data_IF_171654919080
#
_entry.id   IF_171654919080
#
_cell.length_a   1.000
_cell.length_b   1.000
_cell.length_c   1.000
_cell.angle_alpha   90.00
_cell.angle_beta   90.00
_cell.angle_gamma   90.00
#
_symmetry.space_group_name_H-M   'P 1'
#
loop_
_entity.id
_entity.type
_entity.pdbx_description
1 polymer ?
#
# COMPACT_ATOMS: atom_id res chain seq x y z
N UNK A 1 -5.93 6.68 22.65
CA UNK A 1 -5.54 6.16 21.52
C UNK A 1 -4.17 6.12 21.02
N UNK A 2 -3.77 4.71 20.03
CA UNK A 2 -2.46 4.93 19.53
C UNK A 2 -2.70 5.04 18.01
N UNK A 3 -1.56 6.03 17.49
CA UNK A 3 -1.94 6.63 16.56
C UNK A 3 -0.72 4.84 15.39
N UNK A 4 -1.87 5.05 14.28
CA UNK A 4 -0.97 4.12 13.25
C UNK A 4 0.46 4.68 12.54
N UNK A 5 0.01 6.41 12.14
CA UNK A 5 0.70 6.58 11.49
C UNK A 5 1.11 8.54 12.27
N UNK A 6 2.62 8.97 12.13
CA UNK A 6 2.17 10.39 12.79
C UNK A 6 3.65 10.62 12.02
N UNK A 7 3.24 11.81 11.40
CA UNK A 7 3.79 12.48 10.53
C UNK A 7 4.53 13.91 11.20
N UNK A 8 6.03 14.17 11.53
CA UNK A 8 6.40 15.23 12.28
C UNK A 8 7.42 16.14 11.45
N UNK A 9 6.77 17.44 11.03
CA UNK A 9 8.11 18.48 10.48
C UNK A 9 8.34 17.88 9.23
N UNK A 10 7.47 16.99 8.57
CA UNK A 10 7.86 16.40 7.18
C UNK A 10 8.36 17.53 6.31
N UNK A 11 9.48 17.43 5.85
CA UNK A 11 9.59 18.58 4.02
C UNK A 11 10.65 17.05 3.37
N UNK A 12 10.54 17.88 2.14
CA UNK A 12 11.16 16.72 1.18
C UNK A 12 11.24 17.85 -0.16
N UNK A 13 12.69 18.10 -0.20
CA UNK A 13 13.36 19.51 -1.55
C UNK A 13 14.17 18.43 -2.12
N UNK A 14 13.98 18.82 -3.77
CA UNK A 14 14.59 17.86 -5.26
C UNK A 14 15.45 19.04 -5.34
N UNK A 15 16.82 18.81 -4.98
CA UNK A 15 17.41 20.31 -5.47
C UNK A 15 16.91 21.74 -5.29
N UNK A 16 16.27 22.61 -6.31
CA UNK A 16 15.46 24.06 -5.80
C UNK A 16 14.02 23.50 -5.57
N UNK A 17 13.76 22.58 -5.78
CA UNK A 17 12.06 22.30 -5.66
C UNK A 17 11.48 21.48 -4.53
N UNK A 18 10.96 22.38 -3.55
CA UNK A 18 10.61 22.02 -2.58
C UNK A 18 9.03 21.09 -3.51
N UNK A 19 8.99 19.94 -2.67
CA UNK A 19 7.61 18.98 -2.75
C UNK A 19 6.84 18.52 -1.97
N UNK A 20 7.33 18.37 -0.48
CA UNK A 20 6.81 18.52 0.60
C UNK A 20 7.35 19.81 1.66
N UNK A 21 6.17 20.67 2.31
CA UNK A 21 6.81 21.50 2.94
C UNK A 21 6.54 21.64 4.57
N UNK A 22 7.04 21.04 5.65
CA UNK A 22 6.96 21.19 6.97
C UNK A 22 5.04 20.61 7.02
N UNK A 23 4.96 19.57 6.69
CA UNK A 23 3.36 18.97 6.87
C UNK A 23 3.37 18.10 8.50
N UNK A 24 2.19 18.10 9.26
CA UNK A 24 2.41 17.74 10.20
C UNK A 24 0.71 16.89 10.37
N UNK A 25 0.92 16.18 10.64
CA UNK A 25 -0.62 14.96 10.51
C UNK A 25 -0.61 13.63 11.33
N UNK A 26 -1.59 13.35 11.89
CA UNK A 26 -1.65 11.82 12.86
C UNK A 26 -2.81 11.33 12.40
N UNK A 27 -2.93 9.95 12.21
CA UNK A 27 -3.69 8.66 11.86
C UNK A 27 -3.74 7.89 12.99
N UNK A 28 -4.88 7.54 13.40
CA UNK A 28 -4.98 6.62 14.22
C UNK A 28 -5.63 5.14 14.17
N UNK A 29 -5.64 4.54 15.01
CA UNK A 29 -6.10 3.09 14.32
C UNK A 29 -7.16 2.30 14.51
N UNK A 30 -7.41 2.04 13.01
CA UNK A 30 -9.09 1.99 12.33
C UNK A 30 -9.61 3.77 11.84
N UNK A 31 -8.85 4.02 11.28
CA UNK A 31 -9.09 5.63 11.06
C UNK A 31 -9.02 5.30 9.14
N UNK A 32 -9.70 6.32 8.17
CA UNK A 32 -9.22 6.06 7.08
C UNK A 32 -9.31 7.32 6.87
N UNK A 33 -8.02 7.79 6.19
CA UNK A 33 -8.06 9.22 5.87
C UNK A 33 -7.37 9.01 4.25
N UNK A 34 -7.83 10.54 3.63
CA UNK A 34 -8.32 10.79 2.26
C UNK A 34 -6.97 12.16 2.47
N UNK A 35 -5.61 11.97 2.00
CA UNK A 35 -4.99 12.65 1.19
C UNK A 35 -5.31 13.25 -0.24
N UNK A 36 -5.35 14.60 0.31
CA UNK A 36 -6.46 15.09 -0.96
C UNK A 36 -5.19 16.14 -1.68
N UNK A 37 -5.75 16.95 -3.00
CA UNK A 37 -4.36 17.77 -3.66
C UNK A 37 -4.75 17.82 -5.14
N UNK A 38 -3.87 18.67 -5.35
CA UNK A 38 -3.83 18.69 -7.09
C UNK A 38 -2.94 17.88 -7.88
N UNK A 39 -2.28 17.61 -8.91
CA UNK A 39 -1.17 17.04 -9.63
C UNK A 39 0.13 17.81 -8.92
N UNK A 40 1.00 16.90 -8.80
CA UNK A 40 2.40 17.42 -8.37
C UNK A 40 2.64 18.27 -6.75
N UNK A 41 1.41 18.15 -6.28
CA UNK A 41 1.76 19.01 -4.69
C UNK A 41 2.17 18.29 -4.19
N UNK A 42 2.77 16.98 -3.80
CA UNK A 42 3.72 16.14 -3.11
C UNK A 42 3.20 14.55 -2.56
N UNK A 43 1.37 14.48 -2.93
CA UNK A 43 0.85 13.23 -2.32
C UNK A 43 1.72 11.74 -2.44
N UNK A 44 2.36 11.49 -3.59
CA UNK A 44 3.23 10.24 -3.59
C UNK A 44 4.24 10.46 -3.52
N UNK A 45 5.40 11.86 -2.97
CA UNK A 45 5.77 11.88 -2.62
C UNK A 45 5.70 11.44 -0.74
N UNK A 46 5.12 12.25 -0.35
CA UNK A 46 4.86 11.95 1.48
C UNK A 46 4.15 10.61 1.85
N UNK A 47 3.63 9.86 0.42
CA UNK A 47 3.28 8.44 0.72
C UNK A 47 4.77 7.77 0.68
N UNK A 48 5.38 7.95 -0.67
CA UNK A 48 6.66 7.45 -0.54
C UNK A 48 7.74 7.32 1.09
N UNK A 49 7.52 8.81 1.64
CA UNK A 49 8.42 8.81 3.09
C UNK A 49 7.76 8.05 3.80
N UNK A 50 6.49 7.87 4.18
CA UNK A 50 6.19 6.94 4.55
C UNK A 50 5.75 5.58 4.45
N UNK A 51 6.49 4.99 3.20
CA UNK A 51 6.80 3.74 3.01
C UNK A 51 8.54 3.36 3.34
N UNK A 52 9.10 4.84 3.76
CA UNK A 52 10.82 4.77 4.04
C UNK A 52 11.01 4.43 2.55
N UNK A 53 10.83 4.36 1.24
CA UNK A 53 11.17 4.53 0.14
C UNK A 53 12.31 5.74 -0.34
N UNK A 54 11.36 6.78 0.05
CA UNK A 54 12.30 8.26 0.09
C UNK A 54 12.64 8.42 1.67
N UNK A 55 13.57 9.08 1.95
CA UNK A 55 14.19 9.91 2.51
C UNK A 55 13.98 11.32 2.71
N UNK A 56 13.07 11.49 4.41
CA UNK A 56 13.00 13.39 4.49
C UNK A 56 14.15 13.87 4.19
N UNK A 57 14.11 15.06 3.69
CA UNK A 57 15.04 16.44 3.85
C UNK A 57 15.11 16.86 5.08
N UNK A 58 14.21 16.88 6.06
CA UNK A 58 14.26 17.00 7.43
C UNK A 58 12.15 16.66 8.07
N UNK A 59 12.66 16.23 9.39
CA UNK A 59 11.41 15.77 10.36
C UNK A 59 11.73 14.29 10.09
N UNK A 60 10.14 13.03 10.70
CA UNK A 60 10.22 12.15 10.37
C UNK A 60 8.73 11.36 10.32
N UNK A 61 8.44 10.30 9.79
CA UNK A 61 7.61 9.62 9.79
C UNK A 61 7.42 8.33 11.21
N UNK A 62 6.75 8.31 11.83
CA UNK A 62 6.48 6.92 12.81
C UNK A 62 5.30 6.27 12.38
N UNK A 63 5.63 4.73 12.52
CA UNK A 63 4.63 4.08 12.38
C UNK A 63 4.50 3.04 13.30
N UNK A 64 3.29 3.27 14.43
CA UNK A 64 2.99 2.24 15.05
C UNK A 64 3.86 2.91 16.43
N UNK A 65 4.16 4.15 16.72
CA UNK A 65 5.42 4.95 16.96
C UNK A 65 6.50 5.02 17.10
N UNK A 66 7.11 4.17 15.78
CA UNK A 66 8.75 3.64 15.67
C UNK A 66 8.78 4.53 14.42
N UNK A 67 9.82 4.89 14.42
CA UNK A 67 10.54 5.48 13.49
C UNK A 67 10.67 4.50 12.13
N UNK A 68 10.18 5.01 11.17
CA UNK A 68 10.62 4.32 9.58
C UNK A 68 11.98 4.31 9.36
N UNK A 69 12.52 5.38 9.30
CA UNK A 69 13.93 5.05 8.59
C UNK A 69 14.72 4.02 9.39
N UNK A 70 14.72 4.02 11.04
CA UNK A 70 15.54 3.23 11.81
C UNK A 70 14.80 1.42 11.51
N UNK A 71 13.51 1.41 11.73
CA UNK A 71 12.88 0.39 11.90
C UNK A 71 12.39 -0.90 10.38
N UNK A 72 13.05 0.20 9.42
CA UNK A 72 12.24 -0.21 8.09
C UNK A 72 11.73 -1.51 7.88
N UNK A 73 12.63 -2.46 7.99
CA UNK A 73 12.27 -4.04 7.67
C UNK A 73 11.31 -4.91 8.67
N UNK A 74 11.12 -4.05 10.15
CA UNK A 74 10.05 -4.83 10.77
C UNK A 74 8.62 -3.80 10.77
N UNK A 75 8.94 -2.92 10.17
CA UNK A 75 7.41 -1.92 10.03
C UNK A 75 7.33 -2.48 8.51
N UNK A 76 8.00 -2.69 7.75
CA UNK A 76 7.36 -2.76 5.82
C UNK A 76 6.41 -4.61 6.52
N UNK A 77 6.94 -5.24 6.97
CA UNK A 77 6.17 -6.82 7.17
C UNK A 77 5.08 -6.42 7.73
N UNK A 78 4.09 -5.04 8.22
CA UNK A 78 3.32 -5.20 8.45
C UNK A 78 2.74 -3.82 8.05
N UNK A 79 3.27 -3.24 7.35
CA UNK A 79 2.63 -2.31 5.90
C UNK A 79 2.27 -3.33 4.68
N UNK A 80 1.06 -2.64 3.80
CA UNK A 80 1.53 -2.79 2.54
C UNK A 80 1.07 -1.11 1.85
N UNK A 81 0.85 -1.62 0.47
CA UNK A 81 0.96 -0.49 -0.91
C UNK A 81 0.06 -0.93 -2.05
N UNK A 82 -0.88 -0.38 -2.73
CA UNK A 82 -1.29 -0.03 -3.87
C UNK A 82 -0.95 0.91 -4.34
N UNK A 83 -0.10 0.76 -5.77
CA UNK A 83 -0.25 1.82 -6.60
C UNK A 83 -0.91 0.86 -8.17
N UNK A 84 -1.34 2.32 -8.85
CA UNK A 84 -1.73 1.56 -10.76
C UNK A 84 -0.44 2.00 -11.04
N UNK A 85 0.85 1.62 -10.78
CA UNK A 85 2.14 1.28 -11.02
C UNK A 85 2.55 0.40 -11.19
N UNK A 86 2.18 -0.44 -10.13
CA UNK A 86 3.11 -1.49 -9.47
C UNK A 86 1.62 -2.50 -9.89
N UNK A 87 2.29 -3.22 -11.31
CA UNK A 87 1.13 -4.54 -11.58
C UNK A 87 2.43 -5.90 -10.99
N UNK A 88 1.11 -7.18 -11.29
CA UNK A 88 1.49 -8.22 -11.14
C UNK A 88 2.09 -9.21 -12.08
N UNK A 89 2.85 -10.15 -11.58
CA UNK A 89 3.36 -10.50 -12.33
C UNK A 89 2.38 -10.89 -13.65
N UNK A 90 2.53 -10.94 -14.70
CA UNK A 90 1.06 -10.84 -15.87
C UNK A 90 1.03 -12.66 -16.29
N UNK A 91 2.01 -13.10 -15.91
CA UNK A 91 2.36 -14.69 -16.39
C UNK A 91 1.93 -15.65 -15.46
N UNK A 92 1.89 -15.07 -14.15
CA UNK A 92 1.26 -16.03 -12.94
C UNK A 92 0.17 -16.42 -12.89
N UNK A 93 -0.63 -17.24 -12.40
CA UNK A 93 -2.45 -17.12 -12.08
C UNK A 93 -2.00 -16.24 -11.10
N UNK A 94 -3.61 -16.07 -10.64
CA UNK A 94 -3.81 -15.06 -9.55
C UNK A 94 -3.31 -15.65 -7.61
N UNK A 95 -4.09 -16.93 -8.21
CA UNK A 95 -2.99 -18.05 -6.86
C UNK A 95 -1.51 -18.56 -6.66
N UNK A 96 -1.24 -18.13 -7.70
CA UNK A 96 0.38 -17.92 -7.39
C UNK A 96 0.77 -17.02 -7.46
N UNK A 97 0.30 -15.70 -7.83
CA UNK A 97 0.72 -14.05 -7.15
C UNK A 97 0.82 -14.55 -5.63
N UNK A 98 -0.89 -14.82 -4.81
CA UNK A 98 -1.03 -14.39 -3.54
C UNK A 98 -0.47 -15.33 -2.81
N UNK A 99 0.32 -16.73 -3.32
CA UNK A 99 1.54 -17.44 -2.91
C UNK A 99 2.36 -17.06 -2.97
N UNK A 100 3.44 -15.93 -3.99
CA UNK A 100 4.48 -15.75 -3.90
C UNK A 100 4.33 -14.34 -2.61
N UNK A 101 3.52 -13.56 -2.75
CA UNK A 101 3.72 -12.30 -2.02
C UNK A 101 3.11 -13.00 -0.18
N UNK A 102 2.51 -14.01 -0.59
CA UNK A 102 2.52 -14.42 0.99
C UNK A 102 3.19 -15.18 1.11
N UNK A 103 4.15 -16.04 1.25
CA UNK A 103 5.64 -16.47 1.35
C UNK A 103 6.51 -15.24 1.36
N UNK A 104 6.93 -14.21 0.95
CA UNK A 104 7.68 -13.07 0.62
C UNK A 104 7.28 -12.42 2.24
N UNK A 105 5.93 -12.68 2.95
CA UNK A 105 5.21 -11.43 4.43
C UNK A 105 5.86 -12.53 5.21
N UNK A 106 5.94 -14.28 4.77
CA UNK A 106 5.51 -15.20 5.91
C UNK A 106 4.57 -15.07 6.98
N UNK A 107 3.40 -15.27 5.69
CA UNK A 107 2.04 -15.61 6.17
C UNK A 107 1.96 -16.82 6.73
N UNK A 108 1.46 -16.89 7.66
CA UNK A 108 0.87 -18.19 8.53
C UNK A 108 -0.24 -18.85 7.92
N UNK A 109 -0.43 -20.05 7.63
CA UNK A 109 -1.85 -20.54 7.25
C UNK A 109 -1.85 -19.64 5.84
N UNK A 110 -1.25 -19.45 4.88
CA UNK A 110 -1.16 -19.23 3.45
C UNK A 110 -2.33 -19.38 3.02
N UNK A 111 -2.61 -20.38 2.71
CA UNK A 111 -3.56 -21.19 2.24
C UNK A 111 -5.16 -20.58 3.01
N UNK A 112 -5.23 -20.72 4.18
CA UNK A 112 -6.62 -20.26 4.39
C UNK A 112 -6.91 -18.62 4.73
N UNK A 113 -5.41 -17.93 4.38
CA UNK A 113 -5.72 -16.41 3.78
C UNK A 113 -6.11 -16.29 3.25
N UNK A 114 -5.77 -17.27 2.00
CA UNK A 114 -5.96 -16.65 0.40
C UNK A 114 -7.78 -17.19 0.13
N UNK A 115 -8.56 -17.92 0.27
CA UNK A 115 -9.26 -18.79 0.41
C UNK A 115 -10.23 -17.48 1.28
N UNK A 116 -9.87 -17.08 2.27
CA UNK A 116 -10.62 -15.92 2.86
C UNK A 116 -11.00 -14.82 1.94
N UNK A 117 -9.44 -13.97 1.56
CA UNK A 117 -9.43 -12.75 1.07
C UNK A 117 -10.14 -13.51 -0.85
N UNK A 118 -10.25 -14.38 -1.00
CA UNK A 118 -10.77 -15.13 -2.24
C UNK A 118 -12.42 -15.36 -2.55
N UNK A 119 -13.50 -15.34 -1.10
CA UNK A 119 -14.12 -15.02 -0.83
C UNK A 119 -14.48 -13.67 -0.87
N UNK A 120 -13.78 -12.73 -0.25
CA UNK A 120 -14.20 -11.86 0.80
C UNK A 120 -13.96 -10.12 -0.93
N UNK A 121 -13.45 -11.23 -1.44
CA UNK A 121 -12.94 -10.11 -2.91
C UNK A 121 -13.11 -10.27 -3.84
N UNK A 122 -14.34 -11.60 -3.71
CA UNK A 122 -15.07 -12.27 -5.12
C UNK A 122 -14.06 -13.18 -6.08
N UNK A 123 -12.94 -13.53 -5.58
CA UNK A 123 -11.95 -14.10 -6.52
C UNK A 123 -11.86 -15.52 -6.80
N UNK A 124 -12.80 -16.16 -6.11
CA UNK A 124 -12.89 -17.95 -6.08
C UNK A 124 -12.71 -18.85 -7.65
N UNK A 125 -13.44 -17.78 -8.29
CA UNK A 125 -13.50 -18.22 -9.96
C UNK A 125 -12.15 -17.89 -10.93
N UNK A 126 -11.65 -16.77 -10.19
CA UNK A 126 -10.33 -16.10 -10.90
C UNK A 126 -8.85 -17.17 -10.77
N UNK A 127 -8.59 -17.68 -9.41
CA UNK A 127 -7.59 -18.23 -8.82
C UNK A 127 -6.64 -19.00 -9.77
N UNK A 128 -7.25 -19.38 -10.79
CA UNK A 128 -6.44 -19.79 -11.66
C UNK A 128 -6.83 -19.28 -13.36
N UNK A 129 -7.05 -18.34 -12.95
CA UNK A 129 -7.22 -17.56 -14.39
C UNK A 129 -5.65 -16.69 -14.33
N UNK A 130 -4.61 -16.59 -15.30
CA UNK A 130 -3.66 -15.87 -15.93
C UNK A 130 -3.93 -14.69 -15.64
N UNK A 131 -3.18 -13.63 -14.62
CA UNK A 131 -3.51 -12.32 -14.26
C UNK A 131 -3.64 -11.43 -15.40
N UNK A 132 -2.52 -11.44 -16.10
CA UNK A 132 -2.85 -11.24 -17.66
C UNK A 132 -3.56 -10.67 -18.30
N UNK A 133 -4.74 -11.67 -18.39
CA UNK A 133 -6.14 -11.75 -18.56
C UNK A 133 -6.92 -11.16 -18.20
N UNK A 134 -6.86 -10.94 -17.00
CA UNK A 134 -8.21 -10.37 -16.43
C UNK A 134 -8.45 -8.70 -16.68
N UNK A 135 -9.47 -8.35 -16.62
CA UNK A 135 -9.90 -6.93 -16.74
C UNK A 135 -9.43 -5.90 -15.67
N UNK A 136 -9.10 -4.81 -15.83
CA UNK A 136 -9.10 -3.75 -14.69
C UNK A 136 -9.50 -4.07 -13.56
N UNK A 137 -10.56 -3.94 -13.40
CA UNK A 137 -11.85 -4.27 -12.23
C UNK A 137 -11.02 -5.48 -11.27
N UNK A 138 -10.86 -6.36 -12.08
CA UNK A 138 -10.30 -8.05 -11.56
C UNK A 138 -9.27 -7.89 -11.29
N UNK A 139 -8.16 -7.12 -12.10
CA UNK A 139 -6.82 -6.39 -11.91
C UNK A 139 -6.83 -5.92 -10.17
N UNK A 140 -7.96 -4.76 -10.02
CA UNK A 140 -7.42 -4.39 -8.64
C UNK A 140 -8.53 -5.01 -7.54
N UNK A 141 -9.13 -5.97 -7.78
CA UNK A 141 -9.20 -6.95 -6.90
C UNK A 141 -8.39 -7.94 -6.08
N UNK A 142 -7.42 -8.10 -7.22
CA UNK A 142 -6.42 -9.00 -6.88
C UNK A 142 -5.18 -8.16 -6.18
N UNK A 143 -4.90 -7.36 -6.87
CA UNK A 143 -3.60 -6.06 -6.37
C UNK A 143 -4.36 -5.94 -4.84
N UNK A 144 -5.53 -5.56 -4.69
CA UNK A 144 -5.80 -5.38 -3.05
C UNK A 144 -5.65 -6.64 -2.52
N UNK A 145 -6.38 -8.04 -2.79
CA UNK A 145 -5.96 -9.39 -2.38
C UNK A 145 -4.68 -9.54 -1.58
N UNK A 146 -3.58 -9.09 -2.73
CA UNK A 146 -2.48 -8.98 -2.47
C UNK A 146 -1.90 -7.85 -1.52
N UNK A 147 -2.56 -6.67 -1.57
CA UNK A 147 -2.19 -5.84 -0.01
C UNK A 147 -2.66 -6.03 0.98
N UNK A 148 -3.56 -7.12 1.30
CA UNK A 148 -4.40 -7.54 2.57
C UNK A 148 -3.93 -9.04 2.82
N UNK A 149 -2.47 -9.47 2.06
CA UNK A 149 -2.17 -10.80 2.06
C UNK A 149 -1.59 -11.17 3.77
N UNK A 150 -0.51 -9.76 4.31
CA UNK A 150 0.13 -9.81 5.25
C UNK A 150 -0.73 -9.38 6.52
N UNK A 151 -2.23 -9.36 6.33
CA UNK A 151 -2.86 -8.52 7.54
C UNK A 151 -2.42 -7.15 7.64
N UNK A 152 -2.11 -6.15 6.92
CA UNK A 152 -1.48 -5.02 7.41
C UNK A 152 -2.11 -4.18 8.24
N UNK A 153 -1.44 -3.46 9.75
CA UNK A 153 -2.37 -2.67 10.43
C UNK A 153 -2.06 -1.16 9.91
N UNK A 154 -0.75 -1.18 8.11
CA UNK A 154 -1.29 0.34 7.81
C UNK A 154 -1.19 -0.36 6.36
N UNK A 155 -2.37 0.10 5.39
CA UNK A 155 -2.58 0.40 4.37
C UNK A 155 -2.38 1.54 3.40
N UNK A 156 -1.83 1.91 2.39
CA UNK A 156 -1.43 3.13 2.01
C UNK A 156 -2.07 2.80 0.25
N UNK A 157 -2.77 3.55 -0.29
CA UNK A 157 -3.34 3.55 -1.29
C UNK A 157 -2.67 4.90 -2.47
N UNK A 158 -1.98 4.71 -3.42
CA UNK A 158 -1.97 5.46 -4.32
C UNK A 158 -3.05 5.82 -5.28
N UNK A 159 -3.57 6.78 -5.79
CA UNK A 159 -4.77 6.64 -7.26
C UNK A 159 -5.42 5.66 -7.18
N UNK A 160 -6.01 4.73 -5.83
CA UNK A 160 -6.56 3.37 -6.22
C UNK A 160 -7.73 3.43 -6.92
N UNK A 161 -8.61 4.00 -7.39
CA UNK A 161 -9.49 4.69 -8.78
C UNK A 161 -8.77 5.32 -9.81
N UNK A 162 -7.94 4.65 -10.07
CA UNK A 162 -6.96 5.56 -11.42
C UNK A 162 -7.41 4.76 -12.66
N UNK A 163 -7.85 3.54 -12.61
CA UNK A 163 -8.12 2.41 -13.58
C UNK A 163 -9.86 1.93 -13.24
N UNK A 164 -10.12 2.50 -12.49
CA UNK A 164 -11.68 2.12 -12.53
C UNK A 164 -12.81 3.43 -13.56
N UNK A 165 -13.40 2.76 -14.50
CA UNK A 165 -14.69 3.66 -14.97
C UNK A 165 -15.20 4.82 -14.00
N UNK A 166 -15.48 5.83 -14.16
CA UNK A 166 -16.24 6.44 -13.02
C UNK A 166 -18.18 6.27 -12.91
N UNK A 167 -18.12 4.77 -14.37
CA UNK A 167 -19.66 4.62 -14.34
C UNK A 167 -19.91 3.03 -13.83
N UNK A 168 -18.54 2.73 -13.08
CA UNK A 168 -18.95 1.83 -12.10
C UNK A 168 -19.35 1.41 -10.56
#
# INVERSE_FOLDING_TARGET
MTNSIEVINLSKSYKSKQAVNNINFKINENEIVGLLGPNGCGKTTTIGMMLGLLKPTSGKVLINGKDIEKNKISLLHKMNFISPYIELPKKLTVRQNLVVYGKLYNVSNLQKQIDYLSIKLRLEKLLDNVTGELSSGQKNRVSLAKALINNPTVLLLDEPTASLDPET
#
